data_IF_084591693109
#
_entry.id   IF_084591693109
#
_cell.length_a   1.000
_cell.length_b   1.000
_cell.length_c   1.000
_cell.angle_alpha   90.00
_cell.angle_beta   90.00
_cell.angle_gamma   90.00
#
_symmetry.space_group_name_H-M   'P 1'
#
loop_
_entity.id
_entity.type
_entity.pdbx_description
1 polymer ?
#
# COMPACT_ATOMS: atom_id res chain seq x y z
N UNK A 1 49.17 -62.65 3.34
CA UNK A 1 48.05 -63.08 2.55
C UNK A 1 46.32 -62.96 3.56
N UNK A 2 45.38 -61.97 2.95
CA UNK A 2 45.66 -61.31 1.79
C UNK A 2 44.95 -60.18 2.06
N UNK A 3 45.70 -59.04 0.76
CA UNK A 3 44.86 -58.01 0.39
C UNK A 3 44.01 -57.44 0.31
N UNK A 4 44.84 -55.82 0.45
CA UNK A 4 44.41 -54.47 0.22
C UNK A 4 44.46 -54.44 -1.15
N UNK A 5 43.22 -53.82 -1.98
CA UNK A 5 42.89 -53.28 -3.17
C UNK A 5 41.56 -54.14 -3.43
N UNK A 6 40.78 -53.12 -3.89
CA UNK A 6 40.79 -51.61 -4.76
C UNK A 6 38.93 -51.75 -5.42
N UNK A 7 38.48 -50.51 -5.33
CA UNK A 7 37.53 -49.90 -5.67
C UNK A 7 37.18 -48.56 -5.65
N UNK A 8 36.48 -48.05 -6.67
CA UNK A 8 36.36 -46.25 -6.81
C UNK A 8 35.68 -45.39 -6.73
N UNK A 9 36.17 -44.58 -7.11
CA UNK A 9 35.60 -42.84 -7.29
C UNK A 9 34.23 -42.62 -7.59
N UNK A 10 33.57 -42.30 -6.21
CA UNK A 10 31.89 -41.26 -6.22
C UNK A 10 31.64 -39.48 -5.62
N UNK A 11 32.39 -39.27 -7.25
CA UNK A 11 32.37 -37.33 -7.07
C UNK A 11 30.67 -37.38 -6.03
N UNK A 12 31.02 -36.54 -4.68
CA UNK A 12 29.44 -35.52 -4.38
C UNK A 12 29.76 -34.59 -5.14
N UNK A 13 29.06 -34.62 -6.04
CA UNK A 13 28.76 -33.35 -7.20
C UNK A 13 27.38 -32.76 -6.00
N UNK A 14 28.38 -31.32 -5.56
CA UNK A 14 27.06 -30.17 -4.83
C UNK A 14 26.97 -29.38 -5.94
N UNK A 15 25.21 -29.77 -6.20
CA UNK A 15 24.69 -28.79 -7.46
C UNK A 15 24.69 -27.88 -6.39
N UNK A 16 25.17 -26.56 -6.90
CA UNK A 16 25.25 -25.36 -6.59
C UNK A 16 24.12 -24.95 -7.60
N UNK A 17 23.07 -24.85 -7.12
CA UNK A 17 22.25 -24.29 -8.37
C UNK A 17 22.49 -22.84 -8.69
N UNK A 18 22.78 -22.88 -9.89
CA UNK A 18 23.38 -21.75 -10.56
C UNK A 18 21.94 -20.89 -10.75
N UNK A 19 21.64 -19.92 -10.20
CA UNK A 19 20.33 -18.54 -10.50
C UNK A 19 20.85 -17.97 -11.89
N UNK A 20 20.98 -18.22 -13.12
CA UNK A 20 21.35 -17.15 -14.20
C UNK A 20 20.90 -16.05 -14.12
N UNK A 21 21.43 -15.03 -13.38
CA UNK A 21 21.01 -13.50 -14.07
C UNK A 21 22.02 -13.37 -15.42
N UNK A 22 21.25 -13.24 -16.26
CA UNK A 22 21.60 -12.77 -17.43
C UNK A 22 21.70 -11.65 -17.07
N UNK A 23 22.62 -10.83 -17.35
CA UNK A 23 22.88 -9.28 -17.55
C UNK A 23 23.47 -9.59 -18.66
N UNK A 24 22.70 -8.75 -19.71
CA UNK A 24 22.96 -8.20 -21.23
C UNK A 24 23.67 -7.17 -20.78
N UNK A 25 25.16 -6.80 -20.92
CA UNK A 25 26.31 -5.88 -21.25
C UNK A 25 26.82 -6.15 -22.32
N UNK A 26 26.59 -5.55 -23.41
CA UNK A 26 26.81 -4.76 -24.59
C UNK A 26 28.23 -4.55 -24.30
N UNK A 27 29.37 -5.39 -25.13
CA UNK A 27 30.59 -4.71 -25.39
C UNK A 27 30.58 -3.16 -25.88
N UNK A 28 31.24 -2.49 -24.88
CA UNK A 28 31.80 -1.20 -25.29
C UNK A 28 33.48 -1.64 -25.32
N UNK A 29 34.22 -1.57 -26.21
CA UNK A 29 35.65 -1.73 -26.30
C UNK A 29 36.10 -0.10 -25.76
N UNK A 30 37.26 -0.47 -24.86
CA UNK A 30 37.97 0.94 -24.24
C UNK A 30 38.65 1.39 -25.46
N UNK A 31 38.43 3.02 -25.53
CA UNK A 31 39.86 3.42 -26.02
C UNK A 31 40.00 4.69 -24.75
N UNK A 32 40.97 4.81 -24.64
CA UNK A 32 42.01 5.50 -23.37
C UNK A 32 42.11 6.19 -24.00
N UNK A 33 41.00 7.66 -23.49
CA UNK A 33 41.61 9.37 -23.29
C UNK A 33 40.62 9.49 -21.97
N UNK A 34 41.47 10.99 -21.11
CA UNK A 34 41.86 11.36 -19.56
C UNK A 34 40.12 12.35 -20.29
N UNK A 35 39.29 12.19 -19.18
CA UNK A 35 38.72 13.13 -18.40
C UNK A 35 37.93 13.11 -16.74
N UNK A 36 38.76 13.52 -16.01
CA UNK A 36 38.40 14.15 -14.94
C UNK A 36 37.37 14.58 -14.81
N UNK A 37 36.18 13.96 -14.36
CA UNK A 37 34.88 14.85 -14.02
C UNK A 37 34.07 14.49 -12.54
N UNK A 38 33.74 15.08 -11.73
CA UNK A 38 33.20 15.61 -10.38
C UNK A 38 31.72 15.28 -10.38
N UNK A 39 31.69 15.04 -9.49
CA UNK A 39 29.81 14.35 -9.22
C UNK A 39 28.70 15.60 -9.18
N UNK A 40 29.44 16.86 -9.50
CA UNK A 40 28.22 17.72 -9.57
C UNK A 40 27.39 18.03 -10.21
N UNK A 41 26.92 17.47 -11.35
CA UNK A 41 26.49 17.59 -12.56
C UNK A 41 25.10 16.41 -13.13
N UNK A 42 24.30 15.99 -12.04
CA UNK A 42 23.39 14.71 -12.43
C UNK A 42 21.85 15.04 -12.18
N UNK A 43 21.62 15.97 -11.39
CA UNK A 43 20.50 16.63 -10.99
C UNK A 43 19.50 17.15 -11.69
N UNK A 44 19.82 17.78 -13.12
CA UNK A 44 18.98 19.22 -13.75
C UNK A 44 18.19 18.06 -15.34
N UNK A 45 18.55 17.16 -15.83
CA UNK A 45 18.07 16.56 -16.87
C UNK A 45 17.23 15.69 -17.14
N UNK A 46 16.10 15.41 -16.89
CA UNK A 46 15.37 14.33 -17.06
C UNK A 46 13.48 14.90 -16.87
N UNK A 47 13.55 15.72 -17.55
CA UNK A 47 12.38 16.64 -17.33
C UNK A 47 11.43 17.01 -18.63
N UNK A 48 11.13 16.46 -19.33
CA UNK A 48 10.44 16.89 -21.04
C UNK A 48 10.31 15.61 -21.83
N UNK A 49 9.33 15.17 -21.11
CA UNK A 49 7.79 14.72 -22.22
C UNK A 49 7.23 13.96 -22.14
N UNK A 50 5.92 14.23 -22.71
CA UNK A 50 4.50 13.14 -22.73
C UNK A 50 3.84 13.13 -21.34
N UNK A 51 2.48 13.21 -21.77
CA UNK A 51 1.97 13.18 -20.97
C UNK A 51 0.51 13.88 -20.60
N UNK A 52 -0.02 15.18 -21.36
CA UNK A 52 -1.28 16.49 -21.12
C UNK A 52 -2.48 15.12 -21.56
N UNK A 53 -2.99 14.98 -20.58
CA UNK A 53 -4.57 15.16 -20.86
C UNK A 53 -4.92 13.82 -19.86
N UNK A 54 -5.86 14.23 -19.10
CA UNK A 54 -6.40 13.59 -17.91
C UNK A 54 -5.95 13.61 -16.19
N UNK A 55 -5.33 14.48 -15.97
CA UNK A 55 -4.69 14.97 -14.67
C UNK A 55 -4.97 16.17 -14.25
N UNK A 56 -5.93 16.86 -14.58
CA UNK A 56 -5.84 18.57 -13.87
C UNK A 56 -6.48 18.48 -12.76
N UNK A 57 -6.65 17.49 -11.76
CA UNK A 57 -6.94 17.82 -10.48
C UNK A 57 -6.02 17.36 -9.67
N UNK A 58 -5.36 16.12 -9.89
CA UNK A 58 -4.49 15.31 -9.03
C UNK A 58 -3.20 15.63 -8.77
N UNK A 59 -2.49 16.66 -10.23
CA UNK A 59 -1.38 16.85 -10.55
C UNK A 59 -1.04 18.10 -10.03
N UNK A 60 -1.74 19.22 -9.71
CA UNK A 60 -1.77 20.64 -8.89
C UNK A 60 -1.35 20.00 -7.78
N UNK A 61 -1.85 19.21 -6.86
CA UNK A 61 -2.33 18.90 -5.61
C UNK A 61 -0.49 18.21 -4.97
N UNK A 62 -0.10 17.37 -5.82
CA UNK A 62 1.24 16.77 -5.66
C UNK A 62 2.45 18.11 -5.92
N UNK A 63 2.68 19.14 -6.83
CA UNK A 63 3.41 19.87 -7.48
C UNK A 63 3.02 20.78 -6.53
N UNK A 64 2.46 21.35 -6.06
CA UNK A 64 1.96 22.54 -4.65
C UNK A 64 2.36 21.67 -2.90
N UNK A 65 2.37 20.58 -2.81
CA UNK A 65 2.33 20.33 -1.63
C UNK A 65 3.87 19.74 -1.61
N UNK A 66 4.20 19.67 -2.38
CA UNK A 66 6.17 19.06 -2.35
C UNK A 66 6.99 19.60 -2.84
N UNK A 67 6.99 20.40 -3.56
CA UNK A 67 8.13 21.50 -4.31
C UNK A 67 8.02 22.86 -3.29
N UNK A 68 6.54 23.64 -2.85
CA UNK A 68 6.84 24.84 -2.83
C UNK A 68 6.79 25.50 -1.08
N UNK A 69 6.00 24.13 -0.39
CA UNK A 69 5.76 24.38 1.13
C UNK A 69 7.20 24.36 1.77
N UNK A 70 7.76 25.57 2.52
CA UNK A 70 8.87 25.51 3.08
C UNK A 70 9.14 24.12 4.43
N UNK A 71 10.11 23.43 4.29
CA UNK A 71 10.52 22.41 4.86
C UNK A 71 10.72 22.89 6.32
N UNK A 72 10.57 22.30 7.51
CA UNK A 72 11.11 22.73 8.65
C UNK A 72 12.37 22.46 8.89
N UNK A 73 13.32 23.57 9.58
CA UNK A 73 14.89 23.23 9.80
C UNK A 73 14.88 22.55 10.74
N UNK A 74 16.39 21.35 10.40
CA UNK A 74 16.68 20.91 11.06
C UNK A 74 17.25 21.06 12.11
N UNK A 75 17.00 19.98 13.48
CA UNK A 75 17.34 20.45 14.89
C UNK A 75 18.68 20.02 14.66
N UNK A 76 19.40 20.76 15.99
CA UNK A 76 20.93 20.94 16.41
C UNK A 76 21.31 19.61 16.52
N UNK A 77 20.75 17.96 16.79
CA UNK A 77 21.34 16.70 16.35
C UNK A 77 21.34 16.13 15.08
N UNK A 78 20.92 16.57 14.19
CA UNK A 78 20.42 16.62 13.17
C UNK A 78 21.48 17.38 12.16
N UNK A 79 21.83 18.60 12.41
CA UNK A 79 22.66 19.36 11.74
C UNK A 79 24.30 18.46 12.28
N UNK A 80 24.56 18.21 13.29
CA UNK A 80 25.63 17.81 13.90
C UNK A 80 25.55 16.33 12.81
N UNK A 81 24.69 15.29 13.02
CA UNK A 81 24.48 14.33 12.07
C UNK A 81 25.11 14.65 10.64
N UNK A 82 24.45 15.55 9.42
CA UNK A 82 24.57 15.58 8.72
C UNK A 82 26.21 16.10 8.48
N UNK A 83 27.00 16.96 9.35
CA UNK A 83 28.24 17.10 9.28
C UNK A 83 29.23 15.95 9.62
N UNK A 84 29.16 15.00 10.40
CA UNK A 84 29.85 14.22 11.06
C UNK A 84 29.42 12.71 10.55
N UNK A 85 28.17 12.68 10.19
CA UNK A 85 27.97 10.81 9.31
C UNK A 85 28.67 11.03 7.61
N UNK A 86 28.98 11.69 6.96
CA UNK A 86 30.01 11.76 5.82
C UNK A 86 31.39 11.28 6.41
N UNK A 87 32.27 11.56 6.93
CA UNK A 87 33.19 11.41 7.48
C UNK A 87 33.36 10.46 8.40
N UNK A 88 32.04 9.96 9.08
CA UNK A 88 32.12 8.45 9.85
C UNK A 88 31.86 7.54 9.11
N UNK A 89 31.73 7.86 7.99
CA UNK A 89 31.26 6.16 6.96
C UNK A 89 32.42 6.28 6.32
N UNK A 90 33.14 7.06 6.07
CA UNK A 90 34.52 7.04 5.08
C UNK A 90 36.09 5.86 6.03
N UNK A 91 35.57 6.32 7.61
CA UNK A 91 36.52 5.83 8.29
C UNK A 91 35.87 4.56 8.93
N UNK A 92 34.45 4.13 8.54
CA UNK A 92 34.01 3.08 8.87
C UNK A 92 32.43 2.55 7.54
N UNK A 93 33.31 2.29 6.38
CA UNK A 93 32.91 1.54 5.29
C UNK A 93 32.16 0.68 5.31
N UNK A 94 32.60 -0.13 6.33
CA UNK A 94 31.93 -1.44 6.49
C UNK A 94 30.56 -1.37 7.66
N UNK A 95 30.14 -0.87 8.70
CA UNK A 95 29.48 -0.14 9.41
C UNK A 95 28.15 -0.32 8.47
N UNK A 96 27.12 -0.64 9.04
CA UNK A 96 25.44 -0.18 8.73
C UNK A 96 25.04 0.76 8.69
N UNK A 97 24.32 1.47 8.38
CA UNK A 97 23.86 2.87 8.73
C UNK A 97 23.27 2.95 10.16
N UNK A 98 22.81 1.62 10.61
CA UNK A 98 22.18 1.83 11.79
C UNK A 98 23.10 1.91 13.07
N UNK A 99 24.01 1.04 12.86
CA UNK A 99 25.20 0.89 13.57
C UNK A 99 26.23 2.66 13.67
N UNK A 100 26.61 3.28 12.78
CA UNK A 100 27.07 4.20 11.89
C UNK A 100 26.05 5.85 12.85
N UNK A 101 24.36 5.37 13.10
CA UNK A 101 23.54 6.55 13.74
C UNK A 101 24.03 5.88 15.37
N UNK A 102 23.86 4.94 15.33
CA UNK A 102 24.05 4.54 16.87
C UNK A 102 25.09 5.19 17.64
N UNK A 103 26.49 5.18 16.76
CA UNK A 103 28.06 5.61 17.51
C UNK A 103 27.57 7.74 17.17
N UNK A 104 27.31 7.61 16.01
CA UNK A 104 27.04 9.54 16.20
C UNK A 104 26.04 9.89 17.26
N UNK A 105 24.87 9.33 18.04
CA UNK A 105 23.97 9.57 18.80
C UNK A 105 24.73 9.55 20.36
N UNK A 106 25.91 8.57 20.36
CA UNK A 106 26.78 8.29 21.62
C UNK A 106 27.37 9.44 21.20
N UNK A 107 28.72 9.64 20.47
CA UNK A 107 29.24 11.53 20.34
C UNK A 107 28.64 12.19 20.55
N UNK A 108 26.85 12.70 19.98
CA UNK A 108 26.56 13.92 20.61
C UNK A 108 25.91 13.53 21.94
N UNK A 109 26.02 12.41 22.88
CA UNK A 109 25.55 12.66 24.58
C UNK A 109 26.99 12.82 24.75
N UNK A 110 27.82 12.35 24.70
CA UNK A 110 29.89 13.09 25.28
C UNK A 110 29.71 14.24 24.76
N UNK A 111 29.42 15.09 23.68
CA UNK A 111 29.77 16.56 23.44
C UNK A 111 29.55 17.73 24.02
N UNK A 112 30.41 18.55 24.53
CA UNK A 112 30.25 19.38 25.56
C UNK A 112 29.22 20.65 25.37
N UNK A 113 28.37 21.13 26.47
CA UNK A 113 27.03 21.98 26.31
C UNK A 113 27.79 22.95 25.27
N UNK A 114 28.92 23.69 25.65
CA UNK A 114 29.05 24.64 24.53
C UNK A 114 29.26 24.43 22.67
N UNK A 115 29.25 23.01 22.68
CA UNK A 115 29.69 22.75 21.21
C UNK A 115 28.60 22.32 20.72
N UNK A 116 27.33 21.48 21.93
CA UNK A 116 25.80 22.01 21.38
C UNK A 116 25.18 23.06 21.20
N UNK A 117 25.42 24.24 21.70
CA UNK A 117 25.09 25.40 21.82
C UNK A 117 25.39 26.07 20.33
N UNK A 118 26.51 26.15 19.37
CA UNK A 118 26.38 26.60 18.33
C UNK A 118 25.73 25.83 17.41
N UNK A 119 25.42 24.69 17.16
CA UNK A 119 24.18 24.17 16.86
C UNK A 119 22.79 24.35 17.12
N UNK A 120 22.22 24.79 18.38
CA UNK A 120 21.07 24.95 18.76
C UNK A 120 20.97 26.84 18.69
N UNK A 121 22.17 27.50 18.21
CA UNK A 121 21.92 28.71 17.53
C UNK A 121 21.74 28.83 16.37
N UNK A 122 22.52 28.01 15.66
CA UNK A 122 22.22 27.90 14.27
C UNK A 122 20.82 27.24 13.76
N UNK A 123 19.95 26.37 14.80
CA UNK A 123 19.03 25.71 14.51
C UNK A 123 18.00 27.26 14.93
N UNK A 124 18.25 27.93 15.49
CA UNK A 124 17.45 29.21 15.90
C UNK A 124 17.74 30.35 14.87
N UNK A 125 18.77 31.00 14.43
CA UNK A 125 18.67 30.97 12.94
C UNK A 125 17.88 30.47 12.45
N UNK A 126 17.85 29.18 11.55
CA UNK A 126 16.99 28.83 10.87
C UNK A 126 15.46 28.32 11.08
N UNK A 127 15.02 28.79 11.97
CA UNK A 127 13.95 28.57 12.67
C UNK A 127 13.28 30.30 12.15
N UNK A 128 13.95 31.34 12.63
CA UNK A 128 13.79 32.71 12.12
C UNK A 128 13.32 33.00 10.72
N UNK A 129 14.32 32.16 9.70
CA UNK A 129 14.31 32.02 8.36
C UNK A 129 13.04 31.30 7.85
N UNK A 130 12.88 30.33 8.71
CA UNK A 130 12.05 29.22 8.39
C UNK A 130 10.59 30.24 8.20
N UNK A 131 9.87 30.32 9.85
CA UNK A 131 9.01 31.53 9.98
C UNK A 131 8.90 32.19 8.43
N UNK A 132 9.11 33.91 8.73
CA UNK A 132 9.32 34.20 7.25
C UNK A 132 8.91 33.62 6.42
N UNK A 133 9.52 32.52 5.88
CA UNK A 133 9.32 31.77 4.57
C UNK A 133 7.62 31.27 4.92
N UNK A 134 7.76 30.80 5.30
CA UNK A 134 6.71 30.19 5.84
C UNK A 134 5.17 31.32 5.73
N UNK A 135 5.44 32.38 6.39
CA UNK A 135 4.72 33.08 6.45
C UNK A 135 4.13 33.96 4.95
N UNK A 136 5.55 34.01 4.81
CA UNK A 136 5.14 34.61 2.85
C UNK A 136 4.31 33.58 2.19
N UNK A 137 4.83 32.14 2.24
CA UNK A 137 3.82 30.89 1.54
C UNK A 137 2.77 30.91 1.90
N UNK A 138 2.18 31.34 2.91
CA UNK A 138 0.92 31.75 3.56
C UNK A 138 -0.03 32.30 2.97
N UNK A 139 0.29 33.89 2.80
CA UNK A 139 0.12 34.84 2.48
C UNK A 139 -0.09 34.86 0.63
N UNK A 140 1.04 34.10 0.39
CA UNK A 140 0.81 33.97 -1.48
C UNK A 140 -0.43 32.88 -1.66
N UNK A 141 -1.21 31.97 -0.88
CA UNK A 141 -1.70 31.03 -1.21
C UNK A 141 -3.74 31.16 -1.26
N UNK A 142 -3.86 30.99 -2.00
CA UNK A 142 -5.61 31.06 -2.08
C UNK A 142 -6.04 30.40 -1.31
N UNK A 143 -7.01 30.67 -0.98
CA UNK A 143 -8.11 29.76 0.00
C UNK A 143 -8.46 28.09 -0.77
N UNK A 144 -8.72 28.25 -1.85
CA UNK A 144 -8.73 27.27 -2.21
C UNK A 144 -7.73 26.14 -2.07
N UNK A 145 -6.81 26.69 -2.72
CA UNK A 145 -5.21 25.89 -2.36
C UNK A 145 -4.98 25.54 -1.21
N UNK A 146 -5.17 26.25 0.18
CA UNK A 146 -5.23 26.06 1.44
C UNK A 146 -6.42 24.91 1.46
N UNK A 147 -7.12 24.83 1.34
CA UNK A 147 -8.79 23.56 1.75
C UNK A 147 -7.83 22.71 0.81
N UNK A 148 -7.52 22.59 -0.51
CA UNK A 148 -6.61 21.25 -1.33
C UNK A 148 -5.39 20.99 -0.49
N UNK A 149 -4.73 21.99 0.46
CA UNK A 149 -4.01 21.16 1.62
C UNK A 149 -3.80 20.50 2.25
N UNK A 150 -5.23 21.36 3.05
CA UNK A 150 -5.43 20.43 4.04
C UNK A 150 -6.29 19.30 4.31
N UNK A 151 -6.82 19.08 2.92
CA UNK A 151 -7.28 17.68 2.16
C UNK A 151 -6.77 16.57 2.20
N UNK A 152 -5.35 17.30 1.49
CA UNK A 152 -4.19 16.36 1.12
C UNK A 152 -3.39 15.61 2.42
N UNK A 153 -3.24 16.52 3.60
CA UNK A 153 -2.61 16.30 4.52
C UNK A 153 -3.80 15.55 5.35
N UNK A 154 -5.13 15.50 5.10
CA UNK A 154 -5.76 14.53 5.99
C UNK A 154 -5.95 13.28 5.27
N UNK A 155 -5.78 13.20 4.07
CA UNK A 155 -5.62 11.46 2.87
C UNK A 155 -4.62 10.80 3.29
N UNK A 156 -3.29 12.02 3.50
CA UNK A 156 -2.14 11.27 3.98
C UNK A 156 -2.04 10.72 5.26
N UNK A 157 -2.64 11.66 6.17
CA UNK A 157 -2.43 10.85 7.73
C UNK A 157 -3.41 9.55 7.78
N UNK A 158 -4.74 9.98 7.17
CA UNK A 158 -5.24 8.58 6.89
C UNK A 158 -4.67 7.08 6.21
N UNK A 159 -4.43 7.41 5.44
CA UNK A 159 -3.42 6.60 4.73
C UNK A 159 -2.64 5.92 6.02
N UNK A 160 -1.58 6.98 6.34
CA UNK A 160 -0.57 6.19 7.28
C UNK A 160 -0.90 5.56 8.38
N UNK A 161 -2.72 6.13 8.77
CA UNK A 161 -3.24 5.11 10.39
C UNK A 161 -3.58 4.23 9.55
N UNK A 162 -4.57 3.69 8.23
CA UNK A 162 -4.85 2.43 8.10
C UNK A 162 -3.46 1.75 7.35
N UNK A 163 -2.44 1.77 7.47
CA UNK A 163 -1.25 1.28 7.01
C UNK A 163 -0.73 0.94 8.62
N UNK A 164 -0.54 1.67 9.22
CA UNK A 164 -0.27 1.44 11.60
C UNK A 164 -1.27 0.43 11.76
N UNK A 165 -2.43 0.49 11.52
CA UNK A 165 -3.35 -0.59 11.72
C UNK A 165 -3.55 -1.49 11.03
N UNK A 166 -3.41 -2.04 9.90
CA UNK A 166 -3.12 -3.11 9.31
C UNK A 166 -1.74 -3.98 9.80
N UNK A 167 -1.01 -3.45 9.53
CA UNK A 167 0.73 -4.07 9.78
C UNK A 167 0.21 -4.35 11.70
N UNK A 168 -0.15 -3.68 12.63
CA UNK A 168 -0.99 -4.16 14.01
C UNK A 168 -1.60 -5.30 13.71
N UNK A 169 -2.50 -5.02 13.07
CA UNK A 169 -3.45 -6.44 12.58
C UNK A 169 -2.85 -7.88 12.41
N UNK A 170 -1.41 -7.51 11.48
CA UNK A 170 -0.48 -8.33 10.59
C UNK A 170 -0.13 -8.69 12.18
N UNK A 171 1.07 -8.28 12.35
CA UNK A 171 1.55 -8.64 13.54
C UNK A 171 1.03 -9.62 14.50
N UNK A 172 -0.37 -9.25 15.12
CA UNK A 172 -1.66 -9.96 15.86
C UNK A 172 -1.68 -10.89 15.45
N UNK A 173 -1.62 -11.67 13.85
CA UNK A 173 -1.51 -12.54 13.36
C UNK A 173 -3.24 -12.86 12.55
N UNK A 174 -4.07 -11.54 12.50
CA UNK A 174 -5.27 -11.24 12.25
C UNK A 174 -5.41 -12.26 11.00
N UNK A 175 -6.34 -13.77 10.91
CA UNK A 175 -7.00 -14.53 9.48
C UNK A 175 -7.22 -13.61 8.31
N UNK A 176 -6.64 -14.10 7.29
CA UNK A 176 -6.66 -13.52 6.01
C UNK A 176 -8.65 -14.33 5.70
N UNK A 177 -9.27 -13.05 5.01
CA UNK A 177 -10.29 -13.20 4.00
C UNK A 177 -10.62 -14.36 3.68
N UNK A 178 -11.27 -14.88 3.75
CA UNK A 178 -11.63 -16.42 2.57
C UNK A 178 -11.77 -15.86 1.56
N UNK A 179 -10.97 -17.31 0.58
CA UNK A 179 -10.69 -16.88 -0.73
C UNK A 179 -11.66 -17.07 -1.71
N UNK A 180 -12.49 -16.30 -2.45
CA UNK A 180 -13.53 -16.60 -3.72
C UNK A 180 -13.10 -17.97 -4.64
N UNK A 181 -13.92 -18.32 -5.06
CA UNK A 181 -13.58 -19.37 -6.36
C UNK A 181 -12.62 -18.86 -6.94
N UNK A 182 -13.03 -17.92 -7.51
CA UNK A 182 -12.17 -17.04 -8.60
C UNK A 182 -10.42 -16.74 -8.35
N UNK A 183 -10.63 -16.60 -6.80
CA UNK A 183 -9.16 -16.10 -6.57
C UNK A 183 -8.37 -17.50 -6.05
N UNK A 184 -9.38 -18.57 -5.98
CA UNK A 184 -8.53 -19.67 -6.26
C UNK A 184 -8.43 -20.27 -7.43
N UNK A 185 -9.01 -19.97 -8.62
CA UNK A 185 -8.78 -20.03 -9.81
C UNK A 185 -7.78 -19.23 -10.35
N UNK A 186 -7.77 -17.72 -10.20
CA UNK A 186 -6.29 -17.46 -10.19
C UNK A 186 -5.03 -17.69 -9.59
N UNK A 187 -5.43 -18.26 -8.59
CA UNK A 187 -4.16 -18.79 -8.14
C UNK A 187 -3.40 -20.02 -8.45
N UNK A 188 -4.05 -20.67 -9.20
CA UNK A 188 -3.32 -21.78 -10.10
C UNK A 188 -2.87 -21.48 -11.66
N UNK A 189 -3.74 -20.69 -12.15
CA UNK A 189 -3.78 -20.44 -13.43
C UNK A 189 -2.81 -19.41 -13.77
N UNK A 190 -2.58 -18.59 -12.40
CA UNK A 190 -2.11 -17.22 -12.87
C UNK A 190 -0.71 -17.39 -13.81
N UNK A 191 -0.08 -18.33 -12.85
CA UNK A 191 1.81 -18.53 -13.60
C UNK A 191 1.42 -19.15 -15.15
N UNK A 192 0.34 -20.00 -15.30
CA UNK A 192 -0.08 -20.58 -16.73
C UNK A 192 -0.29 -19.76 -17.73
N UNK A 193 -0.86 -18.84 -17.35
CA UNK A 193 -1.31 -17.64 -18.00
C UNK A 193 -0.78 -16.78 -19.18
N UNK A 194 -0.77 -16.49 -20.00
CA UNK A 194 0.20 -15.87 -21.34
C UNK A 194 0.05 -14.40 -21.24
N UNK A 195 1.02 -14.07 -20.80
CA UNK A 195 0.18 -12.13 -20.97
C UNK A 195 2.01 -11.22 -20.67
N UNK A 196 2.12 -10.38 -21.34
CA UNK A 196 3.46 -9.61 -21.04
C UNK A 196 3.39 -8.91 -19.88
N UNK A 197 2.24 -8.46 -18.93
CA UNK A 197 1.93 -7.44 -17.84
C UNK A 197 1.16 -8.92 -16.72
N UNK A 198 1.47 -8.19 -15.38
CA UNK A 198 0.54 -9.36 -14.58
C UNK A 198 -1.22 -8.63 -14.16
N UNK A 199 -1.38 -7.50 -15.41
CA UNK A 199 -2.57 -6.65 -15.31
C UNK A 199 -3.50 -7.59 -16.59
N UNK A 200 -2.61 -7.95 -18.01
CA UNK A 200 -3.49 -8.36 -18.80
C UNK A 200 -3.59 -9.93 -18.67
N UNK A 201 -2.84 -10.90 -17.68
CA UNK A 201 -3.12 -11.85 -17.44
C UNK A 201 -3.97 -12.21 -16.15
N UNK A 202 -4.18 -11.54 -15.23
CA UNK A 202 -5.99 -11.34 -14.83
C UNK A 202 -7.17 -11.30 -15.41
N UNK A 203 -7.07 -10.16 -16.50
CA UNK A 203 -8.10 -9.73 -17.68
C UNK A 203 -7.99 -10.87 -18.37
N UNK A 204 -6.82 -11.50 -19.02
CA UNK A 204 -7.58 -13.31 -19.76
C UNK A 204 -8.29 -14.12 -18.96
N UNK A 205 -7.34 -14.45 -17.34
CA UNK A 205 -8.21 -14.93 -16.40
C UNK A 205 -9.46 -14.98 -16.10
N UNK A 206 -9.82 -13.89 -16.12
CA UNK A 206 -10.66 -12.90 -15.57
C UNK A 206 -11.92 -13.21 -16.96
N UNK A 207 -11.39 -13.03 -18.08
CA UNK A 207 -12.72 -13.86 -19.30
C UNK A 207 -12.30 -15.31 -19.64
N UNK A 208 -11.85 -15.91 -19.15
CA UNK A 208 -11.86 -17.74 -19.33
C UNK A 208 -12.69 -18.02 -18.35
N UNK A 209 -12.40 -17.31 -16.77
CA UNK A 209 -13.33 -17.98 -15.66
C UNK A 209 -14.99 -17.39 -15.61
N UNK A 210 -15.02 -16.16 -17.11
CA UNK A 210 -16.82 -16.02 -16.78
C UNK A 210 -17.23 -17.08 -17.87
N UNK A 211 -16.44 -17.44 -18.81
CA UNK A 211 -16.49 -18.58 -20.05
C UNK A 211 -16.24 -19.88 -19.31
N UNK A 212 -16.24 -20.48 -18.27
CA UNK A 212 -15.89 -22.01 -17.96
C UNK A 212 -17.21 -22.00 -17.42
N UNK A 213 -17.59 -23.61 -18.68
CA UNK A 213 -19.02 -24.15 -18.03
C UNK A 213 -19.22 -24.45 -15.99
N UNK A 214 -20.35 -24.36 -15.96
CA UNK A 214 -20.36 -24.71 -14.21
C UNK A 214 -19.95 -25.74 -14.16
N UNK A 215 -20.08 -27.02 -14.12
CA UNK A 215 -19.03 -28.17 -14.02
C UNK A 215 -18.00 -28.00 -13.52
N UNK A 216 -17.11 -27.06 -14.84
CA UNK A 216 -15.54 -26.90 -14.30
C UNK A 216 -15.82 -25.70 -12.93
N UNK A 217 -16.77 -24.86 -13.03
CA UNK A 217 -16.40 -24.11 -11.77
C UNK A 217 -16.65 -24.57 -10.61
N UNK A 218 -17.46 -25.99 -10.45
CA UNK A 218 -17.92 -26.21 -9.02
C UNK A 218 -17.07 -26.50 -8.32
N UNK A 219 -15.92 -27.16 -8.70
CA UNK A 219 -14.60 -27.72 -7.96
C UNK A 219 -14.08 -26.27 -7.15
N UNK A 220 -14.13 -24.76 -7.56
CA UNK A 220 -13.53 -24.22 -7.39
C UNK A 220 -14.80 -23.51 -6.17
N UNK A 221 -15.64 -23.51 -6.66
CA UNK A 221 -16.83 -23.12 -5.38
C UNK A 221 -16.91 -23.87 -4.41
N UNK A 222 -16.63 -25.29 -4.31
CA UNK A 222 -16.70 -26.19 -3.14
C UNK A 222 -15.26 -26.03 -2.05
N UNK A 223 -14.19 -25.49 -3.05
CA UNK A 223 -12.95 -24.82 -2.14
C UNK A 223 -12.85 -23.82 -1.56
N UNK A 224 -13.79 -22.60 -2.11
CA UNK A 224 -14.12 -21.49 -1.68
C UNK A 224 -15.35 -21.59 -0.18
N UNK A 225 -16.25 -22.89 -0.27
CA UNK A 225 -16.70 -23.01 0.76
C UNK A 225 -15.89 -23.20 1.95
N UNK A 226 -14.96 -24.37 1.60
CA UNK A 226 -13.70 -25.13 3.07
C UNK A 226 -13.01 -23.58 3.14
N UNK A 227 -12.86 -23.07 2.74
CA UNK A 227 -11.98 -21.92 2.70
C UNK A 227 -12.77 -20.95 4.19
N UNK A 228 -14.04 -20.33 3.65
CA UNK A 228 -14.79 -19.95 4.76
C UNK A 228 -15.16 -20.40 5.40
N UNK A 229 -15.23 -21.84 6.05
CA UNK A 229 -15.21 -22.68 7.16
C UNK A 229 -14.02 -22.74 7.84
N UNK A 230 -12.18 -22.72 7.05
CA UNK A 230 -11.02 -22.14 7.54
C UNK A 230 -11.35 -21.06 8.19
N UNK A 231 -11.72 -19.66 7.60
CA UNK A 231 -11.60 -18.11 8.11
C UNK A 231 -12.33 -18.72 9.45
N UNK A 232 -13.81 -18.98 9.45
CA UNK A 232 -14.65 -19.03 10.81
C UNK A 232 -14.17 -19.53 11.83
N UNK A 233 -13.54 -20.67 11.50
CA UNK A 233 -12.90 -21.23 12.37
C UNK A 233 -11.40 -20.47 13.16
N UNK A 234 -11.06 -19.93 12.39
CA UNK A 234 -9.19 -19.35 12.58
C UNK A 234 -9.79 -17.82 13.47
N UNK A 235 -10.99 -17.45 12.83
CA UNK A 235 -11.15 -15.63 13.31
C UNK A 235 -11.76 -16.46 14.70
N UNK A 236 -12.87 -17.29 15.33
CA UNK A 236 -13.49 -17.63 16.20
C UNK A 236 -12.03 -17.56 17.13
N UNK A 237 -11.09 -18.30 16.93
CA UNK A 237 -10.11 -18.58 17.65
C UNK A 237 -9.18 -17.09 17.96
N UNK A 238 -8.99 -16.76 16.80
CA UNK A 238 -8.32 -15.16 17.00
C UNK A 238 -9.02 -13.98 17.71
N UNK A 239 -10.26 -14.42 17.53
CA UNK A 239 -10.87 -13.46 18.87
C UNK A 239 -11.22 -13.74 20.29
N UNK A 240 -10.90 -15.18 20.77
CA UNK A 240 -10.72 -15.29 21.67
C UNK A 240 -9.44 -14.82 22.31
N UNK A 241 -9.19 -14.87 20.93
CA UNK A 241 -7.29 -14.59 21.79
C UNK A 241 -6.80 -13.49 22.03
N UNK A 242 -7.84 -12.81 21.24
CA UNK A 242 -7.71 -10.83 21.25
C UNK A 242 -8.67 -10.42 22.46
N UNK A 243 -9.94 -11.33 23.16
CA UNK A 243 -10.36 -11.35 24.27
C UNK A 243 -10.03 -11.35 25.37
N UNK A 244 -8.84 -12.54 25.65
CA UNK A 244 -8.14 -12.86 26.16
C UNK A 244 -6.96 -11.71 26.94
N UNK A 245 -6.46 -11.38 25.71
CA UNK A 245 -5.43 -9.99 25.90
C UNK A 245 -6.10 -8.88 25.95
N UNK A 246 -7.58 -8.85 26.37
CA UNK A 246 -8.19 -7.32 26.02
C UNK A 246 -8.33 -6.51 25.12
N UNK A 247 -7.61 -6.86 24.13
CA UNK A 247 -8.51 -6.37 23.23
C UNK A 247 -9.55 -6.49 22.14
N UNK A 248 -10.61 -6.36 22.78
CA UNK A 248 -12.22 -5.85 22.81
C UNK A 248 -12.76 -5.01 21.29
N UNK A 249 -11.78 -4.00 21.31
CA UNK A 249 -11.56 -3.25 19.63
C UNK A 249 -11.70 -3.61 18.89
N UNK A 250 -11.02 -5.23 18.99
CA UNK A 250 -10.32 -5.56 17.51
C UNK A 250 -11.85 -6.73 17.51
N UNK A 251 -12.55 -7.29 17.93
CA UNK A 251 -13.75 -8.37 18.03
C UNK A 251 -14.91 -7.97 16.96
N UNK A 252 -15.50 -8.72 16.39
CA UNK A 252 -16.38 -8.15 15.22
C UNK A 252 -17.63 -8.10 15.74
N UNK A 253 -18.37 -6.79 15.80
CA UNK A 253 -19.72 -6.99 16.53
C UNK A 253 -19.93 -7.92 15.86
N UNK A 254 -21.49 -8.81 16.59
CA UNK A 254 -22.18 -9.23 15.55
C UNK A 254 -23.31 -9.07 15.21
N UNK A 255 -23.52 -7.40 15.09
CA UNK A 255 -24.55 -6.97 14.39
C UNK A 255 -24.19 -6.26 13.37
N UNK A 256 -23.17 -6.85 12.41
CA UNK A 256 -22.77 -6.58 10.73
C UNK A 256 -23.46 -7.74 9.91
N UNK A 257 -24.27 -8.60 10.10
CA UNK A 257 -24.17 -9.80 9.60
C UNK A 257 -25.59 -9.04 8.64
N UNK A 258 -25.35 -8.30 7.70
CA UNK A 258 -26.87 -8.17 6.54
C UNK A 258 -27.81 -9.82 6.85
N UNK A 259 -28.51 -9.23 7.63
CA UNK A 259 -29.65 -10.29 7.30
C UNK A 259 -30.51 -10.15 6.25
N UNK A 260 -30.15 -11.55 5.25
CA UNK A 260 -30.65 -11.66 4.06
C UNK A 260 -32.33 -11.98 4.70
N UNK A 261 -33.17 -10.91 4.51
CA UNK A 261 -34.53 -10.99 4.39
C UNK A 261 -34.73 -12.38 3.37
N UNK A 262 -35.51 -13.33 3.90
CA UNK A 262 -35.90 -14.33 3.43
C UNK A 262 -36.84 -13.62 2.62
N UNK A 263 -36.58 -13.79 0.91
CA UNK A 263 -38.01 -12.81 0.09
C UNK A 263 -38.00 -14.38 -0.48
N UNK A 264 -39.01 -15.20 0.15
CA UNK A 264 -39.77 -16.41 -0.44
C UNK A 264 -41.11 -16.39 0.84
N UNK A 265 -42.08 -15.35 0.61
CA UNK A 265 -43.83 -15.39 1.04
C UNK A 265 -44.36 -14.40 -0.14
N UNK A 266 -44.42 -14.15 -0.98
CA UNK A 266 -45.27 -13.25 -1.42
C UNK A 266 -45.41 -14.22 -3.20
N UNK A 267 -46.25 -15.48 -2.83
CA UNK A 267 -47.41 -15.40 -4.28
C UNK A 267 -48.42 -16.32 -3.76
N UNK A 268 -49.12 -15.68 -2.92
CA UNK A 268 -50.74 -15.64 -2.62
C UNK A 268 -51.26 -14.11 -2.72
N UNK A 269 -51.23 -13.13 -3.60
CA UNK A 269 -52.02 -12.00 -3.70
C UNK A 269 -52.28 -11.71 -5.09
N UNK A 270 -52.45 -12.46 -5.88
CA UNK A 270 -52.87 -12.44 -7.10
C UNK A 270 -53.94 -13.03 -7.53
N UNK A 271 -55.18 -13.62 -7.08
CA UNK A 271 -55.76 -14.94 -7.55
C UNK A 271 -57.35 -13.67 -6.81
N UNK A 272 -57.32 -12.77 -6.23
CA UNK A 272 -58.54 -12.03 -5.91
C UNK A 272 -58.61 -10.53 -6.11
N UNK A 273 -58.69 -10.31 -7.51
CA UNK A 273 -59.49 -9.28 -8.21
C UNK A 273 -60.25 -9.46 -9.73
N UNK A 274 -60.88 -9.71 -10.11
CA UNK A 274 -61.56 -9.84 -11.92
C UNK A 274 -63.09 -8.93 -11.25
N UNK A 275 -63.30 -7.99 -12.01
CA UNK A 275 -64.59 -7.48 -12.21
C UNK A 275 -65.70 -7.06 -12.82
N UNK A 276 -67.23 -7.37 -11.86
CA UNK A 276 -67.98 -7.84 -13.06
C UNK A 276 -68.41 -6.32 -13.36
N UNK A 277 -69.14 -5.85 -14.30
CA UNK A 277 -69.88 -4.69 -14.63
C UNK A 277 -71.13 -4.93 -14.51
N UNK A 278 -72.07 -4.31 -14.34
CA UNK A 278 -73.14 -4.18 -13.85
C UNK A 278 -74.39 -2.87 -13.71
N UNK A 279 -74.23 -1.56 -14.12
CA UNK A 279 -75.30 -0.93 -14.54
C UNK A 279 -76.34 -0.02 -13.44
N UNK A 280 -76.42 1.17 -14.00
CA UNK A 280 -78.07 1.50 -13.58
C UNK A 280 -78.28 2.35 -12.27
N UNK A 281 -78.65 3.42 -11.99
CA UNK A 281 -80.03 4.33 -11.70
C UNK A 281 -80.07 5.79 -10.91
N UNK A 282 -79.52 6.63 -11.15
CA UNK A 282 -81.10 8.07 -10.48
C UNK A 282 -81.05 8.19 -9.30
N UNK A 283 -80.42 9.31 -8.95
CA UNK A 283 -81.36 10.39 -8.41
C UNK A 283 -81.22 11.53 -7.89
N UNK A 284 -81.46 12.83 -8.93
CA UNK A 284 -81.61 14.27 -8.77
C UNK A 284 -81.27 14.67 -7.30
N UNK A 285 -80.36 15.95 -6.81
CA UNK A 285 -80.76 17.70 -6.80
C UNK A 285 -80.18 18.15 -5.96
N UNK A 286 -80.06 19.62 -6.76
CA UNK A 286 -79.88 20.74 -5.40
C UNK A 286 -78.79 20.61 -4.85
N UNK A 287 -78.02 22.12 -4.86
CA UNK A 287 -78.62 23.82 -5.24
C UNK A 287 -77.28 24.18 -4.96
N UNK A 288 -76.86 25.41 -5.95
CA UNK A 288 -76.68 27.27 -5.32
C UNK A 288 -74.38 27.20 -5.46
N UNK A 289 -73.87 27.88 -6.29
CA UNK A 289 -73.57 28.92 -5.80
C UNK A 289 -72.91 29.72 -5.11
N UNK A 290 -71.97 30.21 -5.10
CA UNK A 290 -70.63 31.23 -4.67
C UNK A 290 -69.64 31.02 -5.03
#
# INVERSE_FOLDING_TARGET
KPEQLQGPAGNSSRVSDSRNVTCFFGLCLADETKVTYSWESCHHKIALACGATCAAEGGLSRRLSSAERPKRPLTAYFRFVGERQGPLRRQHPELSNTELVKKLAGDWRELPASQKQVYEEARKADWRIYEEKLAAYKAQLTPAQAAALKEERRKRLAKRRSFKKKRELTVLGKPKRPRSGFNIFVSENFQKSVGVSPVAKLKKLFETWQNLPSSEKQPYLQLAEDDKVRYENEMKSWEAKMAELGRQDLIRSKEQQPKKKAAETVQEADRAKAPLRGKKATLKLKKSEE
#
